data_IF_610202937280
#
_entry.id   IF_610202937280
#
_cell.length_a   1.000
_cell.length_b   1.000
_cell.length_c   1.000
_cell.angle_alpha   90.00
_cell.angle_beta   90.00
_cell.angle_gamma   90.00
#
_symmetry.space_group_name_H-M   'P 1'
#
loop_
_entity.id
_entity.type
_entity.pdbx_description
1 polymer ?
#
# COMPACT_ATOMS: atom_id res chain seq x y z
N UNK A 1 -39.90 -42.81 -16.88
CA UNK A 1 -39.34 -41.40 -17.31
C UNK A 1 -39.39 -40.98 -15.69
N UNK A 2 -38.00 -40.53 -15.56
CA UNK A 2 -38.03 -39.24 -14.56
C UNK A 2 -36.61 -39.19 -14.30
N UNK A 3 -36.04 -38.47 -15.51
CA UNK A 3 -34.69 -38.27 -15.69
C UNK A 3 -34.95 -35.80 -15.09
N UNK A 4 -33.99 -35.68 -14.73
CA UNK A 4 -33.73 -34.32 -14.42
C UNK A 4 -34.06 -34.19 -12.89
N UNK A 5 -32.76 -33.78 -12.13
CA UNK A 5 -32.63 -33.50 -11.28
C UNK A 5 -30.64 -33.21 -11.15
N UNK A 6 -30.32 -33.16 -12.39
CA UNK A 6 -28.63 -32.76 -11.79
C UNK A 6 -28.33 -31.89 -12.55
N UNK A 7 -28.66 -30.51 -11.89
CA UNK A 7 -27.87 -29.28 -13.05
C UNK A 7 -27.99 -28.24 -11.53
N UNK A 8 -27.07 -27.09 -11.79
CA UNK A 8 -26.86 -25.88 -10.74
C UNK A 8 -25.96 -26.01 -9.58
N UNK A 9 -25.11 -26.81 -9.44
CA UNK A 9 -24.00 -26.29 -8.75
C UNK A 9 -23.00 -26.08 -9.37
N UNK A 10 -22.50 -24.66 -9.92
CA UNK A 10 -21.56 -23.83 -10.97
C UNK A 10 -21.11 -22.88 -9.66
N UNK A 11 -20.32 -23.34 -9.18
CA UNK A 11 -18.95 -23.30 -8.76
C UNK A 11 -18.90 -21.22 -8.62
N UNK A 12 -19.62 -20.75 -7.93
CA UNK A 12 -18.49 -19.59 -6.84
C UNK A 12 -17.04 -19.93 -6.66
N UNK A 13 -16.23 -20.36 -7.55
CA UNK A 13 -14.86 -19.64 -7.23
C UNK A 13 -14.70 -18.82 -7.81
N UNK A 14 -14.97 -17.74 -6.94
CA UNK A 14 -14.80 -16.40 -6.80
C UNK A 14 -12.90 -16.54 -5.88
N UNK A 15 -12.03 -16.46 -7.04
CA UNK A 15 -10.69 -17.16 -6.90
C UNK A 15 -9.82 -15.83 -6.02
N UNK A 16 -9.46 -15.92 -4.98
CA UNK A 16 -8.42 -15.24 -4.25
C UNK A 16 -7.35 -14.44 -5.43
N UNK A 17 -7.47 -13.82 -6.49
CA UNK A 17 -6.47 -13.26 -7.52
C UNK A 17 -5.64 -12.52 -6.34
N UNK A 18 -4.27 -13.17 -6.33
CA UNK A 18 -3.09 -12.39 -5.46
C UNK A 18 -2.67 -11.15 -6.34
N UNK A 19 -1.83 -10.24 -5.72
CA UNK A 19 -1.30 -9.37 -6.46
C UNK A 19 -0.36 -9.68 -7.79
N UNK A 20 0.65 -10.85 -7.56
CA UNK A 20 1.07 -11.48 -8.40
C UNK A 20 0.38 -11.78 -9.28
N UNK A 21 -1.11 -12.60 -9.46
CA UNK A 21 -1.54 -12.92 -10.40
C UNK A 21 -2.25 -11.91 -11.39
N UNK A 22 -2.80 -10.40 -10.82
CA UNK A 22 -3.32 -9.52 -11.16
C UNK A 22 -1.96 -8.50 -12.20
N UNK A 23 -0.61 -8.42 -11.66
CA UNK A 23 0.58 -8.04 -12.07
C UNK A 23 0.81 -9.07 -13.51
N UNK A 24 0.95 -10.14 -13.57
CA UNK A 24 0.87 -10.81 -14.57
C UNK A 24 2.37 -10.99 -14.87
N UNK A 25 3.27 -11.23 -13.82
CA UNK A 25 4.76 -10.91 -13.87
C UNK A 25 5.42 -9.55 -14.45
N UNK A 26 4.18 -8.78 -14.79
CA UNK A 26 5.13 -7.21 -14.77
C UNK A 26 4.36 -5.95 -14.26
N UNK A 27 5.22 -4.53 -14.20
CA UNK A 27 4.92 -3.33 -13.95
C UNK A 27 4.97 -2.39 -14.96
N UNK A 28 3.96 -3.06 -15.59
CA UNK A 28 3.78 -2.42 -17.20
C UNK A 28 2.40 -1.53 -16.91
N UNK A 29 2.14 -0.40 -17.13
CA UNK A 29 0.94 0.23 -16.59
C UNK A 29 -0.30 -0.03 -17.90
N UNK A 30 -1.50 -0.39 -17.71
CA UNK A 30 -2.07 -0.47 -19.09
C UNK A 30 -2.08 1.07 -19.34
N UNK A 31 -2.80 0.96 -21.07
CA UNK A 31 -2.95 2.15 -22.03
C UNK A 31 -3.52 3.52 -21.38
N UNK A 32 -3.09 4.56 -21.25
CA UNK A 32 -3.43 5.84 -20.59
C UNK A 32 -3.72 5.73 -19.15
N UNK A 33 -2.60 5.03 -18.31
CA UNK A 33 -2.25 4.73 -16.77
C UNK A 33 -0.92 4.98 -16.48
N UNK A 34 -1.02 5.14 -15.22
CA UNK A 34 0.51 4.61 -15.13
C UNK A 34 0.41 3.89 -13.27
N UNK A 35 1.73 3.52 -12.85
CA UNK A 35 1.82 2.99 -11.50
C UNK A 35 2.21 4.00 -10.86
N UNK A 36 1.81 4.11 -9.13
CA UNK A 36 2.62 4.70 -7.90
C UNK A 36 2.62 3.48 -7.19
N UNK A 37 3.95 3.48 -6.69
CA UNK A 37 4.14 2.31 -5.62
C UNK A 37 4.55 2.92 -4.37
N UNK A 38 4.34 2.79 -3.31
CA UNK A 38 5.01 3.03 -2.33
C UNK A 38 4.67 1.66 -0.87
N UNK A 39 5.45 2.06 0.34
CA UNK A 39 5.43 1.26 0.99
C UNK A 39 4.34 1.79 2.30
N UNK A 40 3.28 1.34 2.94
CA UNK A 40 2.46 1.98 3.47
C UNK A 40 2.98 1.28 5.30
N UNK A 41 3.58 1.24 6.29
CA UNK A 41 3.92 0.49 7.39
C UNK A 41 3.74 1.42 8.39
N UNK A 42 3.24 0.61 9.45
CA UNK A 42 3.50 1.39 10.82
C UNK A 42 4.10 0.20 12.52
N UNK A 43 4.18 1.14 13.18
CA UNK A 43 4.91 0.21 14.06
C UNK A 43 3.86 1.23 15.24
N UNK A 44 2.85 0.03 16.29
CA UNK A 44 2.22 0.11 17.52
C UNK A 44 2.65 -1.26 18.71
N UNK A 45 2.31 -0.89 19.86
CA UNK A 45 2.01 -1.20 21.24
C UNK A 45 1.57 -2.86 20.62
N UNK A 46 0.09 -2.47 20.50
CA UNK A 46 -0.31 -3.62 19.55
C UNK A 46 -0.80 -3.62 18.51
N UNK A 47 0.07 -4.36 17.24
CA UNK A 47 0.18 -3.98 15.74
C UNK A 47 -1.20 -5.18 15.60
N UNK A 48 -1.84 -5.92 16.43
CA UNK A 48 -3.30 -6.56 16.48
C UNK A 48 -4.37 -5.87 16.29
N UNK A 49 -4.44 -4.95 16.83
CA UNK A 49 -5.60 -4.19 16.20
C UNK A 49 -4.91 -2.85 15.46
N UNK A 50 -4.53 -2.81 15.22
CA UNK A 50 -3.77 -1.11 14.84
C UNK A 50 -3.85 -1.50 12.66
N UNK A 51 -3.91 -0.04 12.15
CA UNK A 51 -4.11 0.05 10.77
C UNK A 51 -3.63 0.96 10.17
N UNK A 52 -2.85 1.36 9.04
CA UNK A 52 -2.78 2.71 8.61
C UNK A 52 -3.08 2.59 7.29
N UNK A 53 -3.62 3.89 6.84
CA UNK A 53 -4.70 4.45 5.64
C UNK A 53 -3.76 5.54 5.43
N UNK A 54 -3.80 5.80 3.60
CA UNK A 54 -3.28 7.24 3.04
C UNK A 54 -4.31 7.47 2.36
N UNK A 55 -4.01 8.67 1.54
CA UNK A 55 -5.39 9.56 0.86
C UNK A 55 -4.16 10.16 -0.63
N UNK A 56 -4.32 10.04 -1.76
CA UNK A 56 -4.14 10.80 -2.59
C UNK A 56 -4.85 11.45 -2.90
N UNK A 57 -4.64 13.22 -3.63
CA UNK A 57 -5.22 13.66 -4.34
C UNK A 57 -5.13 14.33 -5.76
N UNK A 58 -5.82 14.62 -6.18
CA UNK A 58 -5.27 14.88 -7.98
C UNK A 58 -5.34 16.72 -7.46
N UNK A 59 -4.79 17.41 -8.62
CA UNK A 59 -5.12 18.99 -8.88
C UNK A 59 -5.70 19.51 -8.22
N UNK A 60 -6.81 19.01 -8.41
CA UNK A 60 -8.33 19.18 -8.26
C UNK A 60 -8.82 19.75 -6.66
N UNK A 61 -7.57 18.86 -5.97
CA UNK A 61 -7.59 18.45 -4.40
C UNK A 61 -8.95 17.47 -4.03
N UNK A 62 -8.99 16.44 -5.23
CA UNK A 62 -9.77 15.38 -5.14
C UNK A 62 -9.09 14.33 -4.49
N UNK A 63 -9.80 13.56 -3.32
CA UNK A 63 -9.17 11.81 -3.09
C UNK A 63 -9.52 11.07 -4.66
N UNK A 64 -8.45 10.64 -5.16
CA UNK A 64 -8.67 10.27 -6.43
C UNK A 64 -8.34 8.51 -6.13
N UNK A 65 -7.02 8.20 -4.74
CA UNK A 65 -7.38 6.97 -4.42
C UNK A 65 -6.93 7.04 -2.92
N UNK A 66 -7.11 5.63 -2.08
CA UNK A 66 -6.89 5.65 -0.76
C UNK A 66 -6.50 4.09 -1.18
N UNK A 67 -5.56 3.95 0.04
CA UNK A 67 -5.78 2.31 0.45
C UNK A 67 -5.39 1.93 1.66
N UNK A 68 -5.24 0.86 2.75
CA UNK A 68 -5.15 0.85 3.79
C UNK A 68 -4.26 -0.41 4.11
N UNK A 69 -3.39 -0.87 4.77
CA UNK A 69 -2.69 -2.02 5.57
C UNK A 69 -2.73 -2.19 7.22
N UNK A 70 -3.48 -2.93 6.99
CA UNK A 70 -3.43 -3.78 8.74
C UNK A 70 -2.03 -4.14 9.25
N UNK A 71 -2.04 -3.85 9.88
CA UNK A 71 -0.76 -4.08 10.80
C UNK A 71 -0.66 -5.87 11.16
N UNK A 72 -1.97 -6.51 11.24
CA UNK A 72 -2.03 -7.54 11.56
C UNK A 72 -2.26 -8.53 10.70
N UNK A 73 -2.23 -8.51 9.37
CA UNK A 73 -2.47 -9.60 8.10
C UNK A 73 -1.26 -9.10 6.82
N UNK A 74 -0.91 -7.66 7.14
CA UNK A 74 -0.22 -7.31 5.84
C UNK A 74 1.29 -6.72 6.50
N UNK A 75 2.15 -7.49 5.62
CA UNK A 75 3.61 -7.61 5.63
C UNK A 75 4.03 -7.35 4.49
N UNK A 76 5.42 -6.53 4.23
CA UNK A 76 5.96 -6.04 3.59
C UNK A 76 7.34 -6.64 3.46
N UNK A 77 7.31 -8.27 3.17
CA UNK A 77 8.54 -8.92 2.94
C UNK A 77 10.18 -8.44 2.19
N UNK A 78 11.26 -8.08 3.03
CA UNK A 78 12.38 -7.68 2.46
C UNK A 78 12.90 -8.97 1.18
N UNK A 79 14.02 -8.70 0.66
CA UNK A 79 14.85 -9.59 0.11
C UNK A 79 15.40 -11.09 1.09
N UNK A 80 15.31 -11.95 0.45
CA UNK A 80 15.88 -12.98 1.18
C UNK A 80 16.83 -12.48 2.29
N UNK A 81 16.33 -13.14 3.84
CA UNK A 81 17.66 -12.87 4.87
C UNK A 81 16.81 -11.89 5.48
N UNK A 82 16.05 -10.53 4.67
CA UNK A 82 15.38 -9.17 5.43
C UNK A 82 14.04 -9.76 6.43
N UNK A 83 14.46 -9.29 7.58
CA UNK A 83 13.19 -9.38 8.01
C UNK A 83 12.05 -8.66 7.56
N UNK A 84 10.97 -9.43 7.51
CA UNK A 84 10.03 -8.60 7.13
C UNK A 84 9.11 -7.65 8.13
N UNK A 85 8.30 -6.24 7.93
CA UNK A 85 7.59 -5.38 8.20
C UNK A 85 6.29 -5.60 8.47
N UNK A 86 5.30 -4.80 9.01
CA UNK A 86 3.78 -4.84 9.25
C UNK A 86 3.72 -3.34 8.75
N UNK A 87 2.53 -3.98 7.45
CA UNK A 87 1.99 -3.13 6.76
C UNK A 87 1.96 -3.91 5.23
N UNK A 88 1.68 -2.92 3.83
CA UNK A 88 1.46 -3.12 2.77
C UNK A 88 2.24 -2.50 2.07
N UNK A 89 2.68 -3.38 0.82
CA UNK A 89 3.31 -2.73 -0.28
C UNK A 89 2.56 -2.17 -1.00
N UNK A 90 1.75 -0.75 -1.69
CA UNK A 90 0.46 -0.49 -2.06
C UNK A 90 0.94 -0.06 -3.13
N UNK A 91 0.13 -0.26 -4.42
CA UNK A 91 -0.01 -0.34 -6.22
C UNK A 91 -1.22 0.45 -6.15
N UNK A 92 -0.92 1.75 -6.81
CA UNK A 92 -1.71 2.46 -7.10
C UNK A 92 -2.10 2.42 -8.81
N UNK A 93 -3.10 2.67 -9.29
CA UNK A 93 -3.45 2.36 -11.02
C UNK A 93 -3.67 4.17 -11.02
N UNK A 94 -3.05 5.06 -11.76
CA UNK A 94 -3.81 6.54 -11.67
C UNK A 94 -3.59 6.59 -13.13
N UNK A 95 -4.11 7.86 -13.69
CA UNK A 95 -3.90 8.48 -14.65
C UNK A 95 -2.57 9.41 -15.11
N UNK A 96 -2.00 9.59 -15.79
CA UNK A 96 -1.23 10.47 -16.32
C UNK A 96 -0.93 12.02 -15.62
N UNK A 97 -0.06 12.64 -14.74
CA UNK A 97 -1.18 13.83 -14.12
C UNK A 97 0.13 14.38 -12.73
N UNK A 98 -0.33 15.00 -12.20
CA UNK A 98 0.00 15.42 -10.77
C UNK A 98 -0.46 15.46 -9.82
N UNK A 99 0.07 14.93 -8.58
CA UNK A 99 -0.81 14.20 -7.13
C UNK A 99 -0.43 14.58 -5.99
N UNK A 100 -0.92 14.67 -4.95
CA UNK A 100 -0.08 14.49 -3.77
C UNK A 100 -0.50 13.64 -2.58
N UNK A 101 0.40 12.56 -2.25
CA UNK A 101 0.11 12.30 -1.11
C UNK A 101 -0.41 13.13 0.15
N UNK A 102 -1.78 13.39 0.04
CA UNK A 102 -2.40 14.03 1.00
C UNK A 102 -2.01 13.99 2.16
N UNK A 103 -2.22 13.05 2.96
CA UNK A 103 -2.28 12.33 4.33
C UNK A 103 -1.95 10.71 4.38
N UNK A 104 -2.14 10.73 5.64
CA UNK A 104 -2.24 9.01 6.39
C UNK A 104 -2.87 9.55 7.76
N UNK A 105 -3.37 8.31 8.26
CA UNK A 105 -4.01 7.95 9.48
C UNK A 105 -3.77 6.77 9.96
N UNK A 106 -3.78 6.84 10.92
CA UNK A 106 -4.06 5.33 12.18
C UNK A 106 -4.97 5.33 12.80
N UNK A 107 -5.43 3.80 13.08
CA UNK A 107 -6.09 3.37 13.95
C UNK A 107 -5.90 2.76 14.57
N UNK A 108 -5.83 2.84 16.29
CA UNK A 108 -5.26 1.33 17.17
C UNK A 108 -6.08 1.63 18.18
N UNK A 109 -5.37 0.63 19.30
CA UNK A 109 -6.50 0.44 20.28
C UNK A 109 -5.13 0.62 21.44
N UNK A 110 -5.64 1.14 22.33
CA UNK A 110 -4.54 0.91 23.40
C UNK A 110 -5.34 1.04 24.47
N UNK A 111 -4.48 -0.09 25.63
CA UNK A 111 -5.17 -0.53 27.07
C UNK A 111 -5.00 0.82 28.00
N UNK A 112 -5.86 0.93 28.48
CA UNK A 112 -6.27 2.05 29.82
C UNK A 112 -6.36 1.12 30.57
N UNK A 113 -6.34 1.83 32.08
CA UNK A 113 -6.46 1.70 33.24
C UNK A 113 -8.34 1.10 33.22
N UNK A 114 -9.18 1.19 32.34
CA UNK A 114 -10.66 1.22 32.42
C UNK A 114 -10.87 0.24 31.01
N UNK A 115 -10.14 0.10 30.39
CA UNK A 115 -10.21 -1.20 29.39
C UNK A 115 -9.68 -0.57 28.02
N UNK A 116 -10.08 -0.86 26.85
CA UNK A 116 -9.62 -0.86 25.70
C UNK A 116 -9.93 0.89 24.87
N UNK A 117 -9.33 1.67 24.73
CA UNK A 117 -9.59 3.18 24.36
C UNK A 117 -8.81 2.84 22.83
N UNK A 118 -10.29 3.43 21.93
CA UNK A 118 -9.59 3.29 20.23
C UNK A 118 -9.09 4.68 19.94
N UNK A 119 -7.77 4.82 19.60
CA UNK A 119 -7.35 5.47 19.02
C UNK A 119 -7.10 5.88 17.56
N UNK A 120 -7.69 7.67 17.05
CA UNK A 120 -7.60 7.68 15.56
C UNK A 120 -6.59 8.96 15.43
N UNK A 121 -5.67 8.76 14.54
CA UNK A 121 -4.73 9.88 14.18
C UNK A 121 -4.93 10.24 12.95
N UNK A 122 -4.78 11.81 12.26
CA UNK A 122 -4.40 11.82 11.07
C UNK A 122 -2.93 12.87 11.08
N UNK A 123 -2.48 12.77 9.91
CA UNK A 123 -1.13 13.70 9.81
C UNK A 123 -1.34 13.57 8.18
N UNK A 124 -1.21 15.71 7.89
CA UNK A 124 -1.36 15.74 6.63
C UNK A 124 0.34 15.67 6.19
N UNK A 125 0.48 15.48 4.91
CA UNK A 125 1.78 15.08 4.33
C UNK A 125 2.21 15.87 3.42
N UNK A 126 1.11 16.56 2.66
CA UNK A 126 1.20 17.04 1.27
C UNK A 126 2.38 17.19 -0.10
N UNK A 127 2.79 16.07 0.13
CA UNK A 127 3.85 15.71 -0.55
C UNK A 127 3.91 15.23 -2.12
N UNK A 128 3.85 16.08 -3.08
CA UNK A 128 3.89 15.91 -4.47
C UNK A 128 4.60 15.12 -4.99
N UNK A 129 3.74 14.31 -6.51
CA UNK A 129 4.63 13.70 -7.25
C UNK A 129 3.93 13.76 -8.34
N UNK A 130 4.45 13.08 -9.41
CA UNK A 130 4.12 13.38 -10.98
C UNK A 130 3.95 12.00 -11.68
N UNK A 131 3.09 11.28 -12.38
CA UNK A 131 3.37 10.38 -12.85
C UNK A 131 3.26 10.72 -14.72
N UNK A 132 3.99 10.37 -15.71
CA UNK A 132 3.97 9.71 -16.91
C UNK A 132 3.02 9.18 -17.38
N UNK A 133 2.53 9.16 -18.67
CA UNK A 133 1.82 8.02 -19.14
C UNK A 133 3.08 6.66 -19.49
N UNK A 134 2.13 5.22 -18.65
CA UNK A 134 2.64 4.21 -19.09
C UNK A 134 3.82 4.12 -18.06
N UNK A 135 3.80 5.05 -17.22
CA UNK A 135 5.38 4.95 -16.40
C UNK A 135 4.86 3.97 -15.08
N UNK A 136 6.03 3.43 -14.28
CA UNK A 136 5.84 3.19 -13.28
C UNK A 136 6.60 3.40 -11.64
N UNK A 137 6.00 4.38 -11.30
CA UNK A 137 7.33 4.71 -10.49
C UNK A 137 7.56 4.40 -8.48
N UNK A 138 8.68 4.16 -8.03
CA UNK A 138 8.22 4.17 -6.69
C UNK A 138 8.82 5.28 -5.81
N UNK A 139 7.48 5.20 -5.01
CA UNK A 139 7.56 6.37 -3.85
C UNK A 139 7.81 6.60 -2.42
N UNK A 140 8.91 5.58 -2.35
CA UNK A 140 9.07 5.22 -1.08
C UNK A 140 8.59 4.79 -0.13
N UNK A 141 8.69 4.95 1.45
CA UNK A 141 7.93 4.47 1.97
C UNK A 141 7.17 5.84 3.04
N UNK A 142 6.13 5.26 3.62
CA UNK A 142 5.46 5.84 4.47
C UNK A 142 4.96 5.12 6.06
N UNK A 143 5.87 5.63 7.12
CA UNK A 143 5.99 4.93 8.10
C UNK A 143 5.07 5.73 8.97
N UNK A 144 3.91 5.24 9.74
CA UNK A 144 3.37 5.82 11.11
C UNK A 144 3.63 4.89 12.39
N UNK A 145 4.76 5.91 13.02
CA UNK A 145 4.78 5.41 14.53
C UNK A 145 3.64 5.60 15.21
N UNK A 146 3.53 4.96 15.73
CA UNK A 146 2.05 5.22 17.03
C UNK A 146 2.20 4.87 18.05
N UNK A 147 3.66 4.30 18.33
CA UNK A 147 4.03 4.45 19.70
C UNK A 147 4.48 5.61 20.42
N UNK A 148 4.02 5.96 21.87
CA UNK A 148 4.12 6.80 22.46
C UNK A 148 3.85 8.37 21.81
N UNK A 149 4.28 8.97 21.16
CA UNK A 149 4.56 10.15 20.20
C UNK A 149 3.92 9.91 18.92
N UNK A 150 2.67 9.77 18.64
CA UNK A 150 2.59 9.56 16.77
C UNK A 150 3.24 10.82 15.99
N UNK A 151 3.64 9.79 14.84
CA UNK A 151 5.07 10.66 14.48
C UNK A 151 4.67 9.84 12.78
N UNK A 152 5.32 10.30 11.77
CA UNK A 152 5.20 10.24 10.11
C UNK A 152 6.56 10.53 9.63
N UNK A 153 6.71 9.05 8.97
CA UNK A 153 7.93 9.57 8.28
C UNK A 153 8.60 8.84 7.18
N UNK A 154 8.70 10.09 6.15
CA UNK A 154 8.96 9.76 5.10
C UNK A 154 10.50 9.01 4.80
N UNK A 155 10.53 7.98 3.86
CA UNK A 155 11.87 7.36 3.94
C UNK A 155 11.97 6.59 2.56
N UNK A 156 13.31 6.26 1.85
CA UNK A 156 13.58 5.19 1.01
C UNK A 156 14.09 3.94 1.20
N UNK A 157 13.11 3.02 0.87
CA UNK A 157 13.14 1.47 1.50
C UNK A 157 13.28 0.80 0.26
N UNK A 158 13.95 1.15 -0.49
CA UNK A 158 13.92 0.02 -1.93
C UNK A 158 14.46 -1.12 -2.12
N UNK A 159 15.27 -1.69 -1.23
CA UNK A 159 15.67 -2.41 -0.82
C UNK A 159 15.36 -3.71 -0.92
N UNK A 160 14.55 -3.10 0.58
CA UNK A 160 12.91 -4.13 0.73
C UNK A 160 12.19 -4.27 -0.28
N UNK A 161 11.43 -3.20 -0.32
CA UNK A 161 10.06 -3.24 -1.55
C UNK A 161 10.54 -3.82 -2.54
N UNK A 162 11.69 -3.56 -3.65
CA UNK A 162 11.93 -4.22 -4.15
C UNK A 162 12.10 -5.82 -4.12
N UNK A 163 12.71 -6.52 -3.02
CA UNK A 163 12.76 -7.58 -2.37
C UNK A 163 11.20 -8.47 -2.57
N UNK A 164 10.12 -7.08 -1.76
CA UNK A 164 8.78 -7.89 -1.91
C UNK A 164 8.14 -7.84 -3.10
N UNK A 165 8.43 -6.94 -4.37
CA UNK A 165 8.09 -7.26 -5.94
C UNK A 165 8.77 -8.47 -6.63
N UNK A 166 9.92 -8.77 -6.26
CA UNK A 166 10.50 -9.96 -7.15
C UNK A 166 9.91 -11.54 -6.60
N UNK A 167 9.89 -11.35 -4.43
CA UNK A 167 9.50 -12.29 -4.12
C UNK A 167 7.96 -12.53 -4.09
N UNK A 168 7.06 -11.61 -3.65
CA UNK A 168 5.74 -11.60 -3.45
C UNK A 168 5.09 -11.59 -4.81
N UNK A 169 5.07 -10.31 -5.43
CA UNK A 169 4.44 -9.66 -6.22
C UNK A 169 5.20 -10.82 -7.86
N UNK A 170 5.85 -11.11 -7.61
CA UNK A 170 6.79 -12.49 -8.35
C UNK A 170 6.80 -11.45 -9.98
N UNK A 171 7.88 -10.07 -9.80
CA UNK A 171 8.28 -9.43 -10.98
C UNK A 171 9.81 -9.23 -10.87
N UNK A 172 10.15 -10.10 -11.87
CA UNK A 172 11.35 -10.54 -12.13
C UNK A 172 12.48 -9.47 -12.97
N UNK A 173 11.74 -8.30 -13.24
CA UNK A 173 12.48 -7.23 -13.97
C UNK A 173 11.89 -5.83 -13.44
N UNK A 174 12.76 -5.01 -12.51
CA UNK A 174 12.55 -3.74 -12.18
C UNK A 174 12.96 -3.00 -12.48
N UNK A 175 13.92 -2.78 -13.59
CA UNK A 175 14.59 -1.95 -14.23
C UNK A 175 13.65 -0.83 -14.86
N UNK A 176 12.59 -1.07 -15.53
CA UNK A 176 11.69 0.29 -15.54
C UNK A 176 11.06 1.09 -14.87
N UNK A 177 11.40 0.75 -13.40
CA UNK A 177 10.45 1.39 -12.00
C UNK A 177 11.78 2.60 -11.89
N UNK A 178 10.97 3.68 -12.09
CA UNK A 178 11.28 4.98 -11.62
C UNK A 178 11.52 5.11 -10.19
N UNK A 179 12.59 5.26 -9.25
CA UNK A 179 12.49 5.66 -7.86
C UNK A 179 12.54 7.04 -7.60
N UNK A 180 11.51 7.51 -7.20
CA UNK A 180 11.13 9.50 -6.73
C UNK A 180 10.77 8.85 -5.55
N UNK A 181 11.98 8.41 -4.38
CA UNK A 181 10.85 8.70 -2.83
C UNK A 181 10.45 9.98 -2.50
N UNK A 182 9.25 9.91 -1.94
CA UNK A 182 8.79 11.18 -1.54
C UNK A 182 9.63 11.89 0.13
N UNK A 183 9.77 12.76 -0.14
CA UNK A 183 10.37 13.80 0.73
C UNK A 183 9.38 14.48 1.59
N UNK A 184 9.84 14.59 2.49
CA UNK A 184 9.10 15.73 3.42
C UNK A 184 8.54 16.73 2.92
N UNK A 185 7.84 18.24 2.64
CA UNK A 185 8.03 19.39 2.44
C UNK A 185 8.75 20.15 3.37
N UNK A 186 10.11 20.56 2.79
CA UNK A 186 10.98 21.34 3.56
C UNK A 186 10.47 22.06 4.65
N UNK A 187 10.88 21.94 5.82
CA UNK A 187 10.08 22.73 7.04
C UNK A 187 10.39 24.32 7.21
#
# INVERSE_FOLDING_TARGET
>A
MRRLLLGICIVLLAGCTSMATRLNGSLTPPPGQAYAILSLTGKAFNPDSASVGLSVRDQQGRVVAEDIASLITDTVFGEEGMSPVEGKLVLLTLPPGDYTLAGVWGHWAEDGVFGSDLKIRQFKLNAPFHLNAGETVYLGQVQLEMSFLPEVKLSDERKRDFGHMRRVWKIPDLSQVAARPLAEPGK
#
